data_IF_865336562337
#
_entry.id   IF_865336562337
#
_cell.length_a   1.000
_cell.length_b   1.000
_cell.length_c   1.000
_cell.angle_alpha   90.00
_cell.angle_beta   90.00
_cell.angle_gamma   90.00
#
_symmetry.space_group_name_H-M   'P 1'
#
loop_
_entity.id
_entity.type
_entity.pdbx_description
1 polymer ?
#
# COMPACT_ATOMS: atom_id res chain seq x y z
N UNK A 1 -16.29 7.86 44.41
CA UNK A 1 -16.17 9.19 43.33
C UNK A 1 -15.88 8.71 42.10
N UNK A 2 -16.77 8.73 40.92
CA UNK A 2 -16.60 8.43 39.68
C UNK A 2 -15.75 9.96 38.86
N UNK A 3 -15.40 8.93 37.84
CA UNK A 3 -14.90 9.64 36.32
C UNK A 3 -14.37 8.51 35.61
N UNK A 4 -14.47 7.87 34.69
CA UNK A 4 -15.73 8.42 33.60
C UNK A 4 -15.08 8.50 32.30
N UNK A 5 -14.83 7.93 31.64
CA UNK A 5 -14.16 8.43 30.27
C UNK A 5 -14.67 7.01 29.33
N UNK A 6 -15.65 6.93 28.95
CA UNK A 6 -15.58 5.93 27.66
C UNK A 6 -14.91 6.11 26.59
N UNK A 7 -14.02 5.39 26.29
CA UNK A 7 -13.47 4.99 24.74
C UNK A 7 -13.96 4.38 24.25
N UNK A 8 -15.50 4.42 23.53
CA UNK A 8 -16.31 3.58 22.74
C UNK A 8 -14.76 2.45 21.93
N UNK A 9 -15.09 1.01 21.95
CA UNK A 9 -14.67 0.25 21.24
C UNK A 9 -14.98 0.49 19.49
N UNK A 10 -13.62 0.87 18.97
CA UNK A 10 -13.50 0.36 17.82
C UNK A 10 -12.98 -0.78 17.76
N UNK A 11 -14.15 -1.88 17.16
CA UNK A 11 -14.04 -3.32 17.22
C UNK A 11 -12.30 -3.31 16.61
N UNK A 12 -11.69 -4.38 17.09
CA UNK A 12 -10.23 -4.94 16.47
C UNK A 12 -10.53 -5.84 15.41
N UNK A 13 -11.85 -5.75 14.72
CA UNK A 13 -12.34 -7.18 14.48
C UNK A 13 -12.92 -6.57 12.34
N UNK A 14 -11.81 -6.47 12.05
CA UNK A 14 -12.21 -6.01 10.67
C UNK A 14 -10.86 -5.83 9.95
N UNK A 15 -9.97 -5.99 10.39
CA UNK A 15 -8.34 -6.23 9.62
C UNK A 15 -8.51 -7.13 9.01
N UNK A 16 -9.32 -6.78 7.57
CA UNK A 16 -9.46 -8.10 6.36
C UNK A 16 -7.93 -8.80 5.84
N UNK A 17 -7.61 -9.96 6.46
CA UNK A 17 -6.50 -10.86 6.25
C UNK A 17 -5.75 -10.42 5.45
N UNK A 18 -4.76 -9.41 6.44
CA UNK A 18 -3.19 -9.45 6.00
C UNK A 18 -2.43 -9.91 5.26
N UNK A 19 -2.49 -10.12 4.08
CA UNK A 19 -1.42 -11.75 3.21
C UNK A 19 -0.52 -11.46 4.23
N UNK A 20 0.49 -12.51 4.46
CA UNK A 20 1.28 -12.71 5.47
C UNK A 20 2.46 -13.11 4.55
N UNK A 21 2.45 -13.35 3.38
CA UNK A 21 3.51 -13.21 2.44
C UNK A 21 3.93 -12.01 2.50
N UNK A 22 3.55 -10.77 2.76
CA UNK A 22 4.25 -9.84 2.68
C UNK A 22 5.08 -9.38 4.07
N UNK A 23 4.83 -9.73 4.98
CA UNK A 23 5.81 -9.40 6.51
C UNK A 23 6.80 -10.35 6.58
N UNK A 24 7.05 -10.97 5.88
CA UNK A 24 8.80 -11.66 5.65
C UNK A 24 9.74 -11.20 5.09
N UNK A 25 10.21 -10.16 5.83
CA UNK A 25 11.56 -9.44 4.73
C UNK A 25 12.37 -9.81 6.18
N UNK A 26 12.72 -10.87 6.34
CA UNK A 26 14.26 -11.20 7.70
C UNK A 26 15.34 -12.11 6.77
N UNK A 27 15.68 -11.83 5.63
CA UNK A 27 17.03 -11.80 5.22
C UNK A 27 17.62 -11.04 4.05
N UNK A 28 18.05 -10.16 4.40
CA UNK A 28 18.74 -9.57 3.56
C UNK A 28 20.17 -9.97 3.54
N UNK A 29 21.20 -10.97 2.64
CA UNK A 29 22.46 -11.06 2.79
C UNK A 29 23.20 -9.60 2.69
N UNK A 30 24.32 -9.74 3.32
CA UNK A 30 25.37 -7.95 3.24
C UNK A 30 26.05 -7.83 1.75
N UNK A 31 25.89 -6.95 1.19
CA UNK A 31 26.77 -6.07 0.81
C UNK A 31 27.45 -4.93 1.24
N UNK A 32 28.02 -4.54 1.90
CA UNK A 32 28.95 -3.29 2.95
C UNK A 32 29.29 -2.23 1.51
N UNK A 33 28.81 -1.10 2.05
CA UNK A 33 29.51 0.36 1.74
C UNK A 33 29.42 1.03 2.94
N UNK A 34 30.96 1.20 3.04
CA UNK A 34 30.90 1.71 4.75
C UNK A 34 31.21 3.12 4.26
N UNK A 35 29.97 3.89 5.32
CA UNK A 35 30.20 5.11 5.55
C UNK A 35 30.15 5.81 7.14
N UNK A 36 31.09 6.02 7.98
CA UNK A 36 31.19 6.01 9.13
C UNK A 36 30.58 5.10 10.29
N UNK A 37 31.00 3.27 10.05
CA UNK A 37 30.53 3.08 10.61
C UNK A 37 29.04 1.94 10.88
N UNK A 38 28.27 2.79 9.23
CA UNK A 38 26.82 2.31 9.12
C UNK A 38 26.71 2.05 8.11
N UNK A 39 26.18 1.24 7.73
CA UNK A 39 25.83 0.42 6.56
C UNK A 39 24.59 1.00 6.43
N UNK A 40 24.59 2.10 5.68
CA UNK A 40 22.67 2.63 4.83
C UNK A 40 22.99 1.84 4.00
N UNK A 41 22.49 0.71 3.76
CA UNK A 41 21.59 0.26 2.60
C UNK A 41 20.14 1.03 2.19
N UNK A 42 20.24 2.05 1.19
CA UNK A 42 18.93 3.11 0.65
C UNK A 42 19.18 2.27 0.04
N UNK A 43 19.13 1.29 -1.28
CA UNK A 43 18.40 0.87 -2.22
C UNK A 43 17.46 -0.18 -1.85
N UNK A 44 18.11 -1.09 -0.62
CA UNK A 44 17.27 -2.12 -0.43
C UNK A 44 15.70 -1.80 0.63
N UNK A 45 16.07 -1.02 1.89
CA UNK A 45 15.18 -0.25 2.13
C UNK A 45 13.90 0.72 1.38
N UNK A 46 14.60 1.32 0.35
CA UNK A 46 13.39 2.20 -0.59
C UNK A 46 12.71 1.17 -1.39
N UNK A 47 12.83 0.28 -2.06
CA UNK A 47 12.13 -0.99 -2.60
C UNK A 47 11.58 -1.34 -1.78
N UNK A 48 11.92 -2.17 -0.55
CA UNK A 48 11.16 -3.05 0.34
C UNK A 48 9.47 -1.80 0.80
N UNK A 49 10.32 -1.03 0.88
CA UNK A 49 8.85 0.55 1.16
C UNK A 49 7.96 0.06 0.20
N UNK A 50 8.34 0.97 -1.38
CA UNK A 50 7.43 0.60 -2.42
C UNK A 50 6.85 -0.66 -2.86
N UNK A 51 7.40 -1.92 -2.23
CA UNK A 51 6.45 -2.99 -2.37
C UNK A 51 5.53 -3.47 -1.29
N UNK A 52 6.01 -3.08 0.35
CA UNK A 52 4.99 -3.03 0.97
C UNK A 52 3.68 -1.93 1.14
N UNK A 53 3.86 -1.00 0.09
CA UNK A 53 2.77 0.34 -0.17
C UNK A 53 1.69 -0.55 -1.11
N UNK A 54 2.66 -1.56 -2.56
CA UNK A 54 2.02 -2.22 -3.25
C UNK A 54 1.20 -3.69 -2.73
N UNK A 55 1.58 -3.82 -1.76
CA UNK A 55 0.89 -4.64 -1.16
C UNK A 55 -0.33 -4.62 -0.51
N UNK A 56 -0.16 -3.11 0.15
CA UNK A 56 -1.22 -2.70 1.45
C UNK A 56 -2.09 -2.12 -0.06
N UNK A 57 -2.00 -1.51 -1.22
CA UNK A 57 -2.83 -1.14 -1.73
C UNK A 57 -3.62 -2.41 -2.92
N UNK A 58 -2.72 -3.63 -2.85
CA UNK A 58 -3.33 -4.77 -3.18
C UNK A 58 -4.83 -5.37 -2.68
N UNK A 59 -4.18 -5.07 -1.16
CA UNK A 59 -5.41 -5.64 -0.23
C UNK A 59 -6.45 -4.56 0.09
N UNK A 60 -6.50 -3.25 -0.05
CA UNK A 60 -7.37 -2.15 -0.09
C UNK A 60 -7.96 -2.65 -1.29
N UNK A 61 -7.51 -2.88 -2.69
CA UNK A 61 -8.13 -3.23 -3.83
C UNK A 61 -8.84 -4.07 -3.82
N UNK A 62 -8.56 -4.83 -3.00
CA UNK A 62 -9.12 -6.71 -2.84
C UNK A 62 -10.33 -6.54 -1.74
N UNK A 63 -10.38 -5.56 -0.90
CA UNK A 63 -11.53 -5.51 0.18
C UNK A 63 -12.94 -4.94 -0.71
N UNK A 64 -12.47 -4.07 -2.02
CA UNK A 64 -13.51 -3.32 -2.61
C UNK A 64 -13.60 -4.06 -3.66
N UNK A 65 -13.33 -5.50 -4.26
CA UNK A 65 -13.78 -6.72 -5.34
C UNK A 65 -15.40 -6.38 -5.37
N UNK A 66 -16.24 -6.15 -4.55
CA UNK A 66 -17.59 -6.40 -4.56
C UNK A 66 -18.30 -5.34 -5.80
N UNK A 67 -17.59 -4.26 -4.86
CA UNK A 67 -17.89 -2.46 -5.60
C UNK A 67 -17.10 -2.40 -7.33
N UNK A 68 -16.20 -3.24 -7.72
CA UNK A 68 -15.88 -3.01 -8.70
C UNK A 68 -16.47 -4.00 -9.32
N UNK A 69 -16.91 -5.36 -8.84
CA UNK A 69 -17.90 -5.93 -10.03
C UNK A 69 -19.44 -5.90 -9.90
N UNK A 70 -19.92 -4.46 -9.43
CA UNK A 70 -21.13 -3.63 -9.63
C UNK A 70 -21.61 -3.16 -10.76
N UNK A 71 -22.43 -3.72 -11.57
CA UNK A 71 -22.93 -2.40 -12.73
C UNK A 71 -23.61 -1.43 -12.57
N UNK A 72 -24.23 -1.51 -11.65
CA UNK A 72 -24.69 -0.20 -11.19
C UNK A 72 -24.27 1.45 -10.39
N UNK A 73 -22.68 1.06 -10.86
CA UNK A 73 -21.78 2.24 -10.00
C UNK A 73 -21.61 2.87 -11.78
N UNK A 74 -21.46 4.42 -11.72
CA UNK A 74 -20.61 4.92 -12.74
C UNK A 74 -19.34 4.64 -12.50
N UNK A 75 -18.65 4.51 -14.13
CA UNK A 75 -17.43 4.54 -13.77
C UNK A 75 -16.76 6.19 -13.11
N UNK A 76 -17.11 6.52 -13.27
CA UNK A 76 -16.52 8.46 -12.54
C UNK A 76 -16.88 7.51 -10.71
N UNK A 77 -17.42 7.38 -9.99
CA UNK A 77 -17.83 6.91 -8.83
C UNK A 77 -16.71 5.82 -8.31
N UNK A 78 -16.71 4.71 -9.30
CA UNK A 78 -15.29 3.94 -9.12
C UNK A 78 -14.50 4.26 -9.12
N UNK A 79 -13.99 5.59 -10.41
CA UNK A 79 -12.48 6.48 -10.49
C UNK A 79 -11.99 7.05 -8.90
N UNK A 80 -13.42 7.50 -8.53
CA UNK A 80 -13.29 8.72 -6.97
C UNK A 80 -12.63 7.83 -5.88
N UNK A 81 -13.69 6.73 -5.88
CA UNK A 81 -13.09 5.57 -4.84
C UNK A 81 -11.93 5.34 -4.56
N UNK A 82 -11.28 4.68 -5.89
CA UNK A 82 -9.88 4.16 -6.21
C UNK A 82 -8.72 5.50 -5.36
N UNK A 83 -9.37 6.49 -6.39
CA UNK A 83 -8.59 7.67 -6.09
C UNK A 83 -8.20 7.83 -4.67
N UNK A 84 -9.28 7.95 -4.16
CA UNK A 84 -9.06 8.45 -2.49
C UNK A 84 -8.95 6.76 -1.93
N UNK A 85 -8.76 5.57 -1.99
CA UNK A 85 -8.23 4.44 -1.02
C UNK A 85 -7.07 3.89 -1.61
N UNK A 86 -7.38 3.23 -2.85
CA UNK A 86 -5.84 2.72 -3.31
C UNK A 86 -5.02 3.80 -3.97
N UNK A 87 -5.18 4.88 -4.58
CA UNK A 87 -4.38 5.67 -4.78
C UNK A 87 -3.22 6.36 -4.23
N UNK A 88 -4.14 7.17 -3.20
CA UNK A 88 -3.61 7.60 -1.96
C UNK A 88 -3.04 6.59 -1.58
N UNK A 89 -2.80 5.18 -0.94
CA UNK A 89 -2.42 4.41 -0.39
C UNK A 89 -0.70 4.15 -1.47
N UNK A 90 -0.83 4.10 -2.01
CA UNK A 90 0.21 3.72 -3.68
C UNK A 90 0.98 4.49 -3.53
N UNK A 91 0.85 5.89 -3.79
CA UNK A 91 1.28 6.90 -3.85
C UNK A 91 1.74 8.31 -2.64
N UNK A 92 1.33 7.73 -1.29
CA UNK A 92 1.82 7.93 -0.06
C UNK A 92 3.23 7.79 0.41
N UNK A 93 3.97 9.11 0.47
CA UNK A 93 5.64 9.16 0.72
C UNK A 93 6.31 9.06 -0.44
N UNK A 94 5.51 9.59 -1.74
CA UNK A 94 6.29 9.40 -3.06
C UNK A 94 6.63 11.14 -2.65
N UNK A 95 6.19 11.73 -2.58
CA UNK A 95 6.50 13.13 -2.99
C UNK A 95 7.89 13.28 -1.90
N UNK A 96 8.23 12.86 -1.10
CA UNK A 96 9.47 13.12 0.33
C UNK A 96 10.44 12.21 -0.10
N UNK A 97 10.50 10.75 -0.91
CA UNK A 97 11.01 9.88 -1.41
C UNK A 97 12.27 10.69 -2.69
N UNK A 98 13.36 9.98 -2.81
CA UNK A 98 14.03 9.45 -4.22
C UNK A 98 13.55 8.75 -5.03
N UNK A 99 12.34 8.22 -5.65
CA UNK A 99 11.87 7.19 -6.28
C UNK A 99 12.39 7.25 -7.50
N UNK A 100 13.35 6.25 -7.77
CA UNK A 100 14.20 5.90 -9.02
C UNK A 100 12.75 5.18 -10.00
N UNK A 101 13.05 5.22 -11.51
CA UNK A 101 12.48 5.24 -12.33
C UNK A 101 12.46 3.75 -12.28
N UNK A 102 12.45 2.83 -12.22
CA UNK A 102 12.28 1.33 -11.54
C UNK A 102 11.21 0.83 -11.26
N UNK A 103 11.36 1.85 -9.60
CA UNK A 103 10.05 1.74 -8.54
C UNK A 103 9.35 2.29 -9.51
N UNK A 104 9.05 4.00 -9.76
CA UNK A 104 7.52 4.35 -10.90
C UNK A 104 7.16 3.58 -12.04
N UNK A 105 7.98 2.47 -12.99
CA UNK A 105 7.62 1.47 -13.15
C UNK A 105 6.69 0.80 -12.90
N UNK A 106 7.44 -0.13 -11.35
CA UNK A 106 6.47 -0.79 -10.52
C UNK A 106 5.08 -0.22 -10.38
N UNK A 107 5.09 1.32 -9.90
CA UNK A 107 3.75 1.39 -9.32
C UNK A 107 2.69 1.67 -10.41
N UNK A 108 3.17 2.49 -11.79
CA UNK A 108 2.43 2.26 -12.74
C UNK A 108 1.82 0.77 -13.36
N UNK A 109 2.56 0.07 -13.33
CA UNK A 109 2.35 -1.35 -13.55
C UNK A 109 0.90 -1.91 -13.05
N UNK A 110 1.35 -1.86 -11.47
CA UNK A 110 -0.07 -2.31 -10.87
C UNK A 110 -1.28 -0.90 -10.87
N UNK A 111 -1.11 0.25 -10.93
CA UNK A 111 -2.03 1.18 -11.09
C UNK A 111 -2.82 0.81 -12.41
N UNK A 112 -2.55 0.67 -13.60
CA UNK A 112 -2.88 -0.04 -14.70
C UNK A 112 -3.59 -0.96 -14.84
N UNK A 113 -2.95 -1.94 -14.12
CA UNK A 113 -3.91 -3.35 -14.16
C UNK A 113 -5.39 -3.22 -13.09
N UNK A 114 -5.64 -2.25 -11.87
CA UNK A 114 -6.62 -2.26 -11.42
C UNK A 114 -7.81 -0.91 -12.02
N UNK A 115 -7.02 -0.10 -12.74
CA UNK A 115 -7.81 0.75 -13.74
C UNK A 115 -8.05 -0.11 -15.07
N UNK A 116 -7.91 -0.86 -15.36
CA UNK A 116 -8.62 -2.69 -16.23
C UNK A 116 -9.50 -3.04 -15.92
N UNK A 117 -9.63 -3.42 -14.31
CA UNK A 117 -10.29 -4.01 -13.69
C UNK A 117 -11.34 -3.22 -13.45
N UNK A 118 -11.55 -1.92 -12.91
CA UNK A 118 -12.68 -0.98 -12.38
C UNK A 118 -13.05 -0.50 -13.55
N UNK A 119 -12.89 -0.44 -15.26
CA UNK A 119 -13.02 0.02 -16.40
C UNK A 119 -14.35 -1.66 -16.85
N UNK A 120 -14.09 -2.75 -16.54
CA UNK A 120 -14.89 -3.59 -16.88
C UNK A 120 -15.98 -3.58 -15.88
#
# INVERSE_FOLDING_TARGET
MSCGCETTSLRSEDIGRIDHRCLRTDQCATQDITHLGSCISSDCSVTDEVNARICKARAAFANLRHLWRQNGLSLNLKGRVYQATVRAVLLYGCETWPIRTADLRRLQVFDNRCLKTIAR
#
